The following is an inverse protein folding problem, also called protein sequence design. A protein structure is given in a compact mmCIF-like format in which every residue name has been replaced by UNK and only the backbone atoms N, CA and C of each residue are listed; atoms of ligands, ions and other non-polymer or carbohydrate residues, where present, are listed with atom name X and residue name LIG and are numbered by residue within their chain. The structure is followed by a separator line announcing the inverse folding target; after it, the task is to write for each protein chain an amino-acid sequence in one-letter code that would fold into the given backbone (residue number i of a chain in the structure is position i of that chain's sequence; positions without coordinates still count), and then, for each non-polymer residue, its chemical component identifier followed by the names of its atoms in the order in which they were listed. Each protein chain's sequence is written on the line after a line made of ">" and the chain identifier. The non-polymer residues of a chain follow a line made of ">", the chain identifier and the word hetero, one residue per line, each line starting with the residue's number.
data_IF_401185429443
#
_entry.id   IF_401185429443
#
_cell.length_a   1.000
_cell.length_b   1.000
_cell.length_c   1.000
_cell.angle_alpha   90.00
_cell.angle_beta   90.00
_cell.angle_gamma   90.00
#
_symmetry.space_group_name_H-M   'P 1'
#
loop_
_entity.id
_entity.type
_entity.pdbx_description
1 polymer ?
#
# COMPACT_ATOMS: atom_id res chain seq x y z
N UNK A 1 34.95 30.01 49.06
CA UNK A 1 36.04 29.97 48.68
C UNK A 1 35.72 29.72 46.80
N UNK A 2 35.32 30.35 46.25
CA UNK A 2 35.21 30.46 44.67
C UNK A 2 36.60 30.25 44.12
N UNK A 3 36.74 29.33 42.99
CA UNK A 3 36.25 29.78 41.30
C UNK A 3 35.61 29.12 40.11
N UNK A 4 34.59 29.95 39.92
CA UNK A 4 35.04 30.49 38.51
C UNK A 4 36.04 30.09 37.57
N UNK A 5 35.25 29.47 36.85
CA UNK A 5 35.54 29.10 35.32
C UNK A 5 34.86 29.15 34.03
N UNK A 6 35.04 29.60 33.32
CA UNK A 6 34.01 30.55 31.84
C UNK A 6 35.17 29.66 31.12
N UNK A 7 34.60 28.89 29.81
CA UNK A 7 34.95 28.73 28.26
C UNK A 7 33.82 28.89 27.94
N UNK A 8 33.37 29.90 26.87
CA UNK A 8 33.97 30.29 25.69
C UNK A 8 33.44 29.18 24.80
N UNK A 9 32.21 29.62 23.66
CA UNK A 9 32.37 30.65 22.49
C UNK A 9 33.00 29.19 21.50
N UNK A 10 31.87 28.64 20.33
CA UNK A 10 32.02 28.27 19.34
C UNK A 10 30.94 28.16 18.72
N UNK A 11 30.64 29.12 17.88
CA UNK A 11 29.90 29.73 16.44
C UNK A 11 30.53 28.95 15.45
N UNK A 12 29.94 27.84 14.96
CA UNK A 12 30.02 26.80 13.87
C UNK A 12 28.90 26.70 12.73
N UNK A 13 28.60 28.09 12.11
CA UNK A 13 27.95 28.56 11.04
C UNK A 13 27.98 27.45 9.93
N UNK A 14 27.60 27.44 9.51
CA UNK A 14 27.45 26.06 8.02
C UNK A 14 26.66 26.68 7.09
N UNK A 15 27.26 26.64 5.91
CA UNK A 15 26.69 27.17 4.83
C UNK A 15 25.42 26.96 4.47
N UNK A 16 24.39 27.35 3.78
CA UNK A 16 23.14 26.58 3.35
C UNK A 16 23.49 26.71 2.05
N UNK A 17 23.25 25.34 1.53
CA UNK A 17 23.77 25.29 -0.26
C UNK A 17 22.44 24.64 -0.58
N UNK A 18 21.21 25.99 -1.41
CA UNK A 18 20.59 25.83 -1.71
C UNK A 18 20.37 25.19 -3.59
N UNK A 19 20.29 23.82 -3.43
CA UNK A 19 19.78 23.10 -4.53
C UNK A 19 19.03 23.31 -4.85
N UNK A 20 18.58 23.73 -6.15
CA UNK A 20 17.21 24.33 -7.11
C UNK A 20 16.79 22.72 -7.52
N UNK A 21 15.57 22.52 -7.50
CA UNK A 21 15.25 21.73 -8.38
C UNK A 21 14.94 21.33 -9.65
N UNK A 22 15.38 21.04 -10.55
CA UNK A 22 15.16 20.76 -12.17
C UNK A 22 13.53 20.56 -12.13
N UNK A 23 12.73 21.17 -12.96
CA UNK A 23 11.58 20.72 -13.88
C UNK A 23 11.83 19.90 -14.79
N UNK A 24 11.59 18.24 -14.57
CA UNK A 24 10.89 17.46 -15.27
C UNK A 24 9.95 17.55 -16.02
N UNK A 25 9.43 18.13 -17.20
CA UNK A 25 8.18 18.36 -17.94
C UNK A 25 7.92 16.78 -18.56
N UNK A 26 6.94 16.17 -18.47
CA UNK A 26 6.85 14.68 -18.99
C UNK A 26 5.56 15.06 -20.00
N UNK A 27 5.58 15.25 -20.62
CA UNK A 27 4.23 15.76 -22.00
C UNK A 27 3.55 14.44 -21.87
N UNK A 28 2.57 13.48 -21.81
CA UNK A 28 1.36 12.78 -22.05
C UNK A 28 0.96 13.36 -23.79
N UNK A 29 1.18 11.97 -24.25
CA UNK A 29 0.85 11.94 -25.58
C UNK A 29 -0.19 11.26 -25.68
N UNK A 30 -1.95 12.04 -25.70
CA UNK A 30 -3.31 11.51 -25.79
C UNK A 30 -2.91 10.63 -27.34
N UNK A 31 -3.03 9.33 -27.55
CA UNK A 31 -3.00 9.23 -28.46
C UNK A 31 -4.52 8.56 -29.07
N UNK A 32 -5.49 9.43 -29.73
CA UNK A 32 -7.12 8.51 -29.87
C UNK A 32 -6.84 8.22 -31.41
N UNK A 33 -6.97 6.89 -31.44
CA UNK A 33 -7.43 5.99 -32.41
C UNK A 33 -8.64 5.78 -32.85
N UNK A 34 -9.13 6.59 -33.58
CA UNK A 34 -10.98 6.44 -34.03
C UNK A 34 -10.84 5.51 -35.00
N UNK A 35 -11.10 4.63 -34.99
CA UNK A 35 -11.46 3.94 -36.12
C UNK A 35 -13.13 4.02 -36.77
N UNK A 36 -13.28 4.80 -37.41
CA UNK A 36 -14.48 5.26 -38.49
C UNK A 36 -14.03 4.14 -39.78
N UNK A 37 -15.41 3.21 -39.80
CA UNK A 37 -15.39 2.52 -40.82
C UNK A 37 -17.08 2.67 -41.69
N UNK A 38 -17.16 3.67 -42.14
CA UNK A 38 -18.14 3.57 -43.26
C UNK A 38 -17.90 3.20 -44.53
N UNK A 39 -18.93 1.73 -45.15
CA UNK A 39 -19.39 1.04 -45.46
C UNK A 39 -20.09 1.63 -46.45
N UNK A 40 -20.26 1.87 -47.46
CA UNK A 40 -21.25 2.12 -49.33
C UNK A 40 -21.65 0.89 -49.52
N UNK A 41 -22.60 0.62 -49.92
CA UNK A 41 -23.34 0.07 -50.69
C UNK A 41 -22.92 -0.26 -52.84
N UNK A 42 -22.75 -0.85 -52.69
CA UNK A 42 -23.29 -1.70 -54.28
C UNK A 42 -23.87 -3.15 -54.46
N UNK A 43 -25.09 -3.19 -55.34
CA UNK A 43 -25.76 -4.53 -55.47
C UNK A 43 -24.72 -5.38 -57.09
N UNK A 44 -24.15 -6.77 -56.40
CA UNK A 44 -23.91 -7.43 -57.70
C UNK A 44 -24.27 -9.02 -57.62
N UNK A 45 -25.55 -9.30 -58.13
CA UNK A 45 -26.00 -10.00 -58.63
C UNK A 45 -24.80 -11.30 -59.06
N UNK A 46 -24.85 -12.49 -58.27
CA UNK A 46 -24.64 -14.29 -58.43
C UNK A 46 -25.20 -14.75 -57.72
N UNK A 47 -25.60 -15.59 -58.30
CA UNK A 47 -26.52 -17.15 -57.74
C UNK A 47 -25.77 -18.18 -57.87
N UNK A 48 -25.07 -19.05 -56.79
CA UNK A 48 -24.73 -20.22 -56.76
C UNK A 48 -25.10 -20.67 -55.72
N UNK A 49 -26.25 -21.70 -55.80
CA UNK A 49 -26.44 -22.67 -55.00
C UNK A 49 -25.15 -23.45 -54.87
N UNK A 50 -24.69 -23.99 -53.13
CA UNK A 50 -24.20 -24.76 -52.50
C UNK A 50 -24.76 -25.18 -51.24
N UNK A 51 -25.10 -26.44 -51.33
CA UNK A 51 -25.79 -27.22 -50.50
C UNK A 51 -24.42 -27.13 -49.35
N UNK A 52 -24.34 -26.40 -48.38
CA UNK A 52 -23.28 -27.07 -47.37
C UNK A 52 -24.35 -27.70 -46.31
N UNK A 53 -23.55 -28.53 -45.58
CA UNK A 53 -23.96 -29.59 -44.42
C UNK A 53 -23.58 -28.48 -43.45
N UNK A 54 -24.30 -28.96 -42.16
CA UNK A 54 -24.06 -27.91 -40.93
C UNK A 54 -22.92 -28.57 -40.50
N UNK A 55 -21.49 -27.85 -40.51
CA UNK A 55 -20.89 -28.63 -39.71
C UNK A 55 -21.13 -28.02 -37.63
N UNK A 56 -20.33 -28.95 -36.98
CA UNK A 56 -20.92 -29.16 -35.61
C UNK A 56 -20.23 -27.21 -35.01
N UNK A 57 -21.34 -27.12 -34.71
CA UNK A 57 -21.00 -25.70 -34.09
C UNK A 57 -20.23 -25.85 -32.62
N UNK A 58 -18.84 -25.33 -33.03
CA UNK A 58 -17.74 -25.38 -32.21
C UNK A 58 -18.71 -24.27 -30.97
N UNK A 59 -18.86 -24.71 -29.96
CA UNK A 59 -18.93 -24.64 -28.65
C UNK A 59 -17.90 -23.26 -27.96
N UNK A 60 -18.24 -21.86 -28.47
CA UNK A 60 -17.32 -20.74 -27.88
C UNK A 60 -17.35 -21.34 -26.16
N UNK A 61 -16.11 -21.43 -26.28
CA UNK A 61 -15.59 -21.69 -24.77
C UNK A 61 -15.97 -20.03 -24.17
N UNK A 62 -17.32 -19.75 -23.08
CA UNK A 62 -16.86 -18.64 -22.85
C UNK A 62 -15.73 -18.27 -22.34
N UNK A 63 -14.92 -16.80 -23.31
CA UNK A 63 -14.18 -16.16 -22.62
C UNK A 63 -14.44 -15.72 -21.19
N UNK A 64 -13.20 -15.71 -19.79
CA UNK A 64 -13.56 -15.57 -18.67
C UNK A 64 -14.40 -14.33 -18.38
N UNK A 65 -15.61 -13.82 -18.05
CA UNK A 65 -15.76 -12.49 -18.16
C UNK A 65 -14.73 -11.52 -16.65
N UNK A 66 -13.71 -10.54 -17.84
CA UNK A 66 -12.94 -9.90 -16.72
C UNK A 66 -13.91 -9.09 -15.49
N UNK A 67 -13.52 -9.39 -14.36
CA UNK A 67 -13.97 -8.96 -12.83
C UNK A 67 -14.36 -7.61 -13.05
N UNK A 68 -14.99 -6.97 -12.71
CA UNK A 68 -15.34 -5.49 -12.18
C UNK A 68 -14.59 -5.14 -11.62
N UNK A 69 -14.26 -3.15 -11.78
CA UNK A 69 -13.81 -2.74 -10.80
C UNK A 69 -14.14 -2.80 -9.39
N UNK A 70 -15.41 -2.89 -9.31
CA UNK A 70 -16.17 -3.29 -7.88
C UNK A 70 -16.05 -4.40 -7.28
N UNK A 71 -16.10 -5.07 -8.08
CA UNK A 71 -15.68 -6.83 -7.59
C UNK A 71 -14.20 -7.01 -7.05
N UNK A 72 -13.74 -6.61 -7.74
CA UNK A 72 -12.09 -6.21 -7.65
C UNK A 72 -12.00 -5.59 -5.84
N UNK A 73 -11.88 -4.66 -5.88
CA UNK A 73 -12.22 -3.75 -4.74
C UNK A 73 -12.22 -4.61 -3.76
N UNK A 74 -13.84 -4.94 -3.61
CA UNK A 74 -14.34 -5.79 -2.87
C UNK A 74 -13.69 -6.86 -1.94
N UNK A 75 -12.78 -7.64 -3.00
CA UNK A 75 -11.78 -9.29 -3.04
C UNK A 75 -10.38 -8.66 -2.15
N UNK A 76 -10.13 -7.53 -2.82
CA UNK A 76 -9.18 -7.28 -1.90
C UNK A 76 -9.52 -6.27 -0.60
N UNK A 77 -10.68 -6.13 -0.61
CA UNK A 77 -11.03 -5.28 1.12
C UNK A 77 -11.17 -6.92 1.81
N UNK A 78 -11.70 -7.84 1.41
CA UNK A 78 -11.86 -9.25 2.14
C UNK A 78 -10.63 -9.53 2.59
N UNK A 79 -9.73 -9.86 1.31
CA UNK A 79 -8.34 -10.28 1.54
C UNK A 79 -7.51 -9.43 3.24
N UNK A 80 -7.89 -8.07 2.64
CA UNK A 80 -7.20 -7.31 3.68
C UNK A 80 -7.87 -7.59 5.30
N UNK A 81 -8.88 -7.48 4.86
CA UNK A 81 -10.06 -7.79 6.61
C UNK A 81 -9.22 -9.98 6.72
N UNK A 82 -9.31 -10.41 6.23
CA UNK A 82 -8.86 -11.75 6.47
C UNK A 82 -7.21 -11.53 7.50
N UNK A 83 -6.63 -11.43 6.69
CA UNK A 83 -5.31 -10.64 6.76
C UNK A 83 -5.37 -10.26 8.35
N UNK A 84 -6.36 -9.38 8.40
CA UNK A 84 -6.03 -8.35 9.87
C UNK A 84 -6.75 -9.28 10.90
N UNK A 85 -7.80 -10.55 10.50
CA UNK A 85 -8.49 -11.49 11.36
C UNK A 85 -6.78 -12.23 12.35
N UNK A 86 -6.38 -12.97 11.06
CA UNK A 86 -5.20 -13.81 11.07
C UNK A 86 -3.99 -13.27 11.74
N UNK A 87 -3.84 -11.96 11.69
CA UNK A 87 -3.28 -11.02 12.46
C UNK A 87 -3.37 -10.64 14.22
N UNK A 88 -4.24 -10.65 14.23
CA UNK A 88 -5.48 -10.47 15.62
C UNK A 88 -4.93 -11.76 16.04
N UNK A 89 -5.01 -13.01 16.02
CA UNK A 89 -5.20 -14.37 16.52
C UNK A 89 -3.97 -14.50 16.83
N UNK A 90 -2.95 -14.21 16.08
CA UNK A 90 -1.35 -14.41 15.98
C UNK A 90 -0.62 -13.84 17.25
N UNK A 91 -1.38 -12.25 17.51
CA UNK A 91 -0.55 -11.69 18.06
C UNK A 91 -1.50 -11.51 19.55
N UNK A 92 -2.24 -12.51 19.95
CA UNK A 92 -3.40 -12.78 21.12
C UNK A 92 -2.23 -13.60 21.58
N UNK A 93 -1.43 -14.20 21.11
CA UNK A 93 -0.51 -15.35 21.63
C UNK A 93 0.91 -14.83 22.00
N UNK A 94 0.98 -13.58 21.60
CA UNK A 94 2.59 -13.29 21.74
C UNK A 94 3.15 -12.43 23.03
N UNK A 95 4.23 -13.12 23.82
CA UNK A 95 4.71 -12.22 24.90
C UNK A 95 5.19 -11.38 24.39
N UNK A 96 5.59 -10.19 25.06
CA UNK A 96 6.13 -9.14 25.16
C UNK A 96 5.71 -8.19 24.01
N UNK A 97 6.91 -7.80 22.54
CA UNK A 97 6.85 -7.33 21.70
C UNK A 97 7.02 -8.36 19.99
N UNK A 98 7.37 -9.94 20.29
CA UNK A 98 7.27 -10.53 19.06
C UNK A 98 8.58 -10.44 19.14
N UNK A 99 8.90 -11.83 17.66
CA UNK A 99 10.23 -11.71 17.14
C UNK A 99 10.70 -11.10 15.81
N UNK A 100 9.46 -10.70 15.70
CA UNK A 100 9.55 -9.61 14.14
C UNK A 100 9.89 -8.03 14.21
N UNK A 101 9.87 -7.61 15.41
CA UNK A 101 10.29 -6.40 15.50
C UNK A 101 11.24 -5.44 14.76
N UNK A 102 12.35 -6.20 14.27
CA UNK A 102 13.37 -5.74 13.93
C UNK A 102 13.21 -5.97 12.22
N UNK A 103 12.33 -6.22 11.57
CA UNK A 103 11.92 -6.52 10.53
C UNK A 103 11.09 -5.38 9.93
N UNK A 104 10.39 -4.79 11.27
CA UNK A 104 9.31 -3.64 10.80
C UNK A 104 9.27 -1.98 11.23
N UNK A 105 9.32 -1.52 10.16
CA UNK A 105 9.88 0.04 10.64
C UNK A 105 7.97 0.92 10.51
N UNK A 106 8.14 1.65 11.05
CA UNK A 106 6.74 2.52 10.82
C UNK A 106 7.75 4.11 10.69
N UNK A 107 6.70 4.61 9.70
CA UNK A 107 6.75 6.51 10.14
C UNK A 107 5.09 7.00 9.76
N UNK A 108 5.59 8.12 10.67
CA UNK A 108 3.95 8.45 10.84
C UNK A 108 4.02 9.50 9.39
N UNK A 109 2.60 9.30 8.68
CA UNK A 109 2.62 10.00 7.30
C UNK A 109 1.82 12.10 7.83
N UNK A 110 2.54 13.15 7.19
CA UNK A 110 1.55 14.16 6.78
C UNK A 110 -0.13 14.22 6.85
N UNK A 111 -0.52 14.79 7.88
CA UNK A 111 -2.36 14.59 7.80
C UNK A 111 -2.45 16.54 6.67
N UNK A 112 -3.31 16.13 5.62
CA UNK A 112 -3.89 17.12 5.69
C UNK A 112 -4.89 18.22 6.63
N UNK A 113 -4.85 19.26 6.52
CA UNK A 113 -5.37 19.81 7.95
C UNK A 113 -7.13 19.44 8.10
N UNK A 114 -7.72 19.33 6.74
CA UNK A 114 -8.84 18.60 6.38
C UNK A 114 -9.57 16.86 6.57
N UNK A 115 -8.09 16.33 6.71
CA UNK A 115 -8.35 15.04 6.83
C UNK A 115 -7.89 14.33 8.67
N UNK A 116 -9.14 13.57 9.00
CA UNK A 116 -9.35 13.29 10.14
C UNK A 116 -9.42 12.01 10.51
N UNK A 117 -8.24 11.58 9.94
CA UNK A 117 -7.49 10.52 10.43
C UNK A 117 -6.16 10.59 10.36
N UNK A 118 -5.19 9.91 11.05
CA UNK A 118 -4.01 9.36 11.55
C UNK A 118 -3.72 8.49 10.53
N UNK A 119 -2.34 8.44 9.86
CA UNK A 119 -1.76 7.73 9.21
C UNK A 119 -0.06 7.33 9.36
N UNK A 120 -0.09 6.03 9.34
CA UNK A 120 1.56 5.78 9.13
C UNK A 120 2.04 4.58 8.05
N UNK A 121 2.91 4.66 7.52
CA UNK A 121 3.61 3.64 6.53
C UNK A 121 4.46 3.05 7.71
N UNK A 122 3.60 1.17 7.46
CA UNK A 122 4.45 0.95 8.04
C UNK A 122 4.90 -0.19 6.78
N UNK A 123 6.57 -0.73 6.72
CA UNK A 123 7.05 -1.27 5.75
C UNK A 123 7.98 -2.62 6.51
N UNK A 124 7.60 -3.61 6.13
CA UNK A 124 8.37 -5.14 6.53
C UNK A 124 9.10 -5.66 5.61
N UNK A 125 9.97 -6.03 6.02
CA UNK A 125 11.24 -6.66 5.25
C UNK A 125 11.52 -7.89 5.70
N UNK A 126 11.01 -8.94 5.18
CA UNK A 126 11.39 -9.94 4.87
C UNK A 126 12.74 -10.74 4.92
N UNK A 127 13.49 -10.87 6.08
CA UNK A 127 14.73 -11.44 6.13
C UNK A 127 15.40 -12.87 5.90
N UNK A 128 14.24 -13.52 6.23
CA UNK A 128 14.65 -14.73 5.67
C UNK A 128 14.54 -15.49 4.81
N UNK A 129 14.64 -16.86 4.80
CA UNK A 129 14.76 -17.69 3.04
C UNK A 129 14.08 -18.38 2.74
N UNK A 130 12.49 -18.00 3.21
CA UNK A 130 11.12 -18.56 3.17
C UNK A 130 10.20 -17.22 2.76
N UNK A 131 9.21 -17.67 2.21
CA UNK A 131 7.95 -16.55 1.87
C UNK A 131 7.26 -16.47 3.70
N UNK A 132 6.82 -15.45 4.48
CA UNK A 132 6.26 -15.48 5.67
C UNK A 132 5.24 -14.59 5.62
N UNK A 133 4.02 -14.94 6.84
CA UNK A 133 3.45 -13.94 7.66
C UNK A 133 3.73 -12.96 8.05
N UNK A 134 3.26 -11.76 8.46
CA UNK A 134 3.56 -10.65 9.63
C UNK A 134 2.57 -10.16 10.08
N UNK A 135 2.51 -10.54 11.50
CA UNK A 135 1.52 -9.42 12.39
C UNK A 135 2.33 -8.52 12.88
N UNK A 136 1.54 -7.35 12.71
CA UNK A 136 2.19 -6.49 12.95
C UNK A 136 0.99 -5.02 13.79
N UNK A 137 1.28 -4.83 15.27
CA UNK A 137 0.49 -4.08 16.01
C UNK A 137 1.17 -2.69 16.41
N UNK A 138 0.64 -1.38 15.50
CA UNK A 138 1.05 -0.19 15.21
C UNK A 138 0.23 0.58 16.41
N UNK A 139 0.64 1.36 17.65
CA UNK A 139 -0.09 1.79 18.44
C UNK A 139 0.28 3.98 17.98
N UNK A 140 -0.53 4.62 17.90
CA UNK A 140 -0.86 6.16 17.59
C UNK A 140 -0.70 6.37 19.29
N UNK A 141 0.40 7.35 19.36
CA UNK A 141 0.43 7.64 20.84
C UNK A 141 0.95 9.09 20.92
N UNK A 142 0.42 10.04 22.40
CA UNK A 142 0.76 11.01 21.96
C UNK A 142 1.78 11.86 22.59
N UNK A 143 1.98 12.73 23.02
CA UNK A 143 3.47 13.43 23.37
C UNK A 143 3.91 12.53 24.53
N UNK A 144 2.92 12.00 25.21
CA UNK A 144 2.81 11.93 26.92
C UNK A 144 3.50 10.40 26.57
N UNK A 145 2.98 9.83 25.44
CA UNK A 145 3.29 8.17 25.05
C UNK A 145 2.00 7.29 25.80
N UNK A 146 0.46 7.98 25.56
CA UNK A 146 -0.39 7.90 26.16
C UNK A 146 -1.07 6.94 24.93
N UNK A 147 -1.30 5.90 24.77
CA UNK A 147 -1.94 5.23 23.50
C UNK A 147 -3.60 5.52 23.03
N UNK A 148 -3.33 6.68 21.96
CA UNK A 148 -4.78 7.02 21.44
C UNK A 148 -5.40 5.76 21.48
N UNK A 149 -4.81 5.12 20.34
CA UNK A 149 -5.33 4.35 19.39
C UNK A 149 -4.11 2.84 18.82
N UNK A 150 -4.82 1.96 18.20
CA UNK A 150 -4.06 0.55 17.94
C UNK A 150 -5.08 0.15 17.04
N UNK A 151 -3.73 -0.17 15.85
CA UNK A 151 -4.32 -0.68 14.87
C UNK A 151 -3.39 -2.06 14.10
N UNK A 152 -4.00 -2.90 13.94
CA UNK A 152 -3.22 -4.83 13.48
C UNK A 152 -3.42 -4.84 12.02
N UNK A 153 -2.01 -4.75 11.73
CA UNK A 153 -2.49 -5.18 9.87
C UNK A 153 -1.61 -6.86 9.68
N UNK A 154 -1.91 -7.39 8.46
CA UNK A 154 -1.50 -8.78 8.73
C UNK A 154 -1.19 -8.50 6.90
N UNK A 155 0.25 -9.17 7.11
CA UNK A 155 1.04 -9.28 5.44
C UNK A 155 1.15 -10.52 5.29
N UNK A 156 0.49 -10.90 4.34
CA UNK A 156 0.45 -12.43 4.09
C UNK A 156 1.88 -12.44 2.61
N UNK A 157 2.22 -13.77 2.68
CA UNK A 157 2.96 -14.26 1.69
C UNK A 157 4.38 -13.34 0.85
N UNK A 158 4.48 -12.82 2.10
CA UNK A 158 5.70 -11.90 2.18
C UNK A 158 7.10 -12.30 1.37
N UNK A 159 7.22 -12.25 -0.23
CA UNK A 159 8.31 -12.98 -0.38
C UNK A 159 10.14 -12.90 0.60
N UNK A 160 10.99 -13.77 0.69
CA UNK A 160 12.20 -13.83 1.15
C UNK A 160 12.79 -12.43 0.56
N UNK A 161 13.75 -11.54 1.36
CA UNK A 161 14.55 -10.55 1.27
C UNK A 161 13.48 -9.21 0.28
N UNK A 162 12.50 -9.45 0.57
CA UNK A 162 11.56 -8.57 -0.16
C UNK A 162 11.19 -7.57 1.11
N UNK A 163 10.84 -5.88 0.42
CA UNK A 163 10.04 -5.02 1.82
C UNK A 163 8.89 -4.91 0.90
N UNK A 164 7.48 -4.99 1.80
CA UNK A 164 6.20 -4.30 1.72
C UNK A 164 5.84 -3.49 2.42
N UNK A 165 4.58 -2.50 1.96
CA UNK A 165 4.53 -1.50 2.84
C UNK A 165 2.81 -1.46 2.86
N UNK A 166 2.37 -1.09 4.17
CA UNK A 166 1.09 -0.75 3.93
C UNK A 166 0.50 0.26 5.03
N UNK A 167 -0.36 1.02 4.92
CA UNK A 167 -0.92 1.86 5.71
C UNK A 167 -1.42 1.61 6.96
N UNK A 168 -0.81 2.04 8.00
CA UNK A 168 -2.18 2.03 8.96
C UNK A 168 -3.13 3.58 9.23
N UNK A 169 -4.45 3.52 9.05
CA UNK A 169 -5.29 4.54 9.31
C UNK A 169 -5.86 4.59 11.12
N UNK A 170 -5.98 5.23 11.59
CA UNK A 170 -6.52 5.62 13.07
C UNK A 170 -7.44 6.71 12.58
N UNK A 171 -8.56 6.70 13.03
CA UNK A 171 -9.48 7.61 12.77
C UNK A 171 -9.77 7.83 14.85
N UNK A 172 -9.49 7.38 15.55
CA UNK A 172 -9.73 7.71 17.01
C UNK A 172 -8.30 8.38 17.49
N UNK A 173 -7.45 8.70 16.69
CA UNK A 173 -6.13 9.57 17.09
C UNK A 173 -6.57 10.84 15.85
N UNK A 174 -7.47 11.20 15.33
CA UNK A 174 -8.04 11.75 14.52
C UNK A 174 -7.71 13.79 15.55
N UNK A 175 -7.33 14.54 14.95
CA UNK A 175 -7.36 15.36 15.43
C UNK A 175 -5.87 16.54 16.60
N UNK A 176 -5.12 14.99 17.40
CA UNK A 176 -4.24 15.13 18.12
C UNK A 176 -2.99 14.60 17.28
N UNK A 177 -1.64 15.48 17.32
CA UNK A 177 -0.50 15.25 17.02
C UNK A 177 -0.59 13.23 17.56
N UNK A 178 -0.11 12.47 16.58
CA UNK A 178 0.98 11.34 17.19
C UNK A 178 1.72 10.80 16.87
N UNK A 179 2.31 10.20 17.70
CA UNK A 179 3.62 9.45 17.29
C UNK A 179 3.03 8.04 17.21
N UNK A 180 3.24 7.34 15.79
CA UNK A 180 3.00 6.10 15.42
C UNK A 180 4.15 4.93 16.02
N UNK A 181 4.17 3.98 16.89
CA UNK A 181 5.54 3.04 16.73
C UNK A 181 4.85 1.72 17.10
N UNK A 182 6.08 0.73 16.43
CA UNK A 182 5.84 -0.62 17.09
C UNK A 182 5.58 -1.19 18.20
N UNK A 183 4.23 -1.57 18.58
CA UNK A 183 3.82 -2.59 19.78
C UNK A 183 4.49 -3.82 19.39
N UNK A 184 4.02 -4.61 18.77
CA UNK A 184 4.32 -5.59 18.53
C UNK A 184 4.52 -6.22 16.91
N UNK A 185 5.50 -7.28 16.97
CA UNK A 185 5.53 -7.70 15.77
C UNK A 185 5.64 -9.52 15.58
N UNK A 186 5.25 -9.97 15.07
CA UNK A 186 5.49 -11.40 14.63
C UNK A 186 5.33 -12.29 13.57
N UNK A 187 5.85 -13.17 13.25
CA UNK A 187 6.18 -14.25 12.31
C UNK A 187 5.64 -15.43 12.24
N UNK A 188 5.22 -15.71 11.17
CA UNK A 188 5.00 -17.24 11.03
C UNK A 188 5.08 -17.57 9.68
#
# INVERSE_FOLDING_TARGET
>A
MNPISHLRHALGGRAVRSLTPALLAAAVIAGVAACGGSGSNSPGTARSTRTVSPEPALTRSASPTGRTQQEFAASVSAAAERNRQQAVKQLAGVQGRGDAVKDVSVTGQPVAKTEQVRSALVRVTNRTDKAAFYSVKVEFVDASGKVLDSVVLGFSDVPPGRTVNQLANSRKAAGVKTFPRIAQAERS
#
